data_IF_673839748771
#
_entry.id   IF_673839748771
#
_cell.length_a   1.000
_cell.length_b   1.000
_cell.length_c   1.000
_cell.angle_alpha   90.00
_cell.angle_beta   90.00
_cell.angle_gamma   90.00
#
_symmetry.space_group_name_H-M   'P 1'
#
loop_
_entity.id
_entity.type
_entity.pdbx_description
1 polymer ?
#
# COMPACT_ATOMS: atom_id res chain seq x y z
N UNK A 1 69.36 30.00 28.59
CA UNK A 1 67.95 29.81 28.11
C UNK A 1 67.88 28.82 27.34
N UNK A 2 67.35 28.14 27.44
CA UNK A 2 67.52 26.60 26.44
C UNK A 2 65.94 26.13 26.37
N UNK A 3 65.57 26.27 24.56
CA UNK A 3 64.33 26.10 24.14
C UNK A 3 64.21 24.58 24.26
N UNK A 4 62.78 24.09 24.60
CA UNK A 4 62.71 22.95 24.04
C UNK A 4 62.44 22.41 23.06
N UNK A 5 62.99 21.17 22.37
CA UNK A 5 62.89 20.41 21.35
C UNK A 5 61.22 19.98 21.03
N UNK A 6 61.01 20.62 19.87
CA UNK A 6 59.38 20.32 19.71
C UNK A 6 60.13 18.93 18.62
N UNK A 7 59.34 17.65 19.09
CA UNK A 7 59.45 16.31 18.40
C UNK A 7 58.24 16.36 17.47
N UNK A 8 58.76 16.07 15.87
CA UNK A 8 57.34 15.90 14.99
C UNK A 8 56.90 14.52 15.47
N UNK A 9 55.18 14.92 14.88
CA UNK A 9 54.68 13.51 15.28
C UNK A 9 54.91 12.30 14.34
N UNK A 10 54.83 11.33 14.56
CA UNK A 10 55.44 9.97 13.46
C UNK A 10 54.67 9.51 12.78
N UNK A 11 54.26 9.80 11.35
CA UNK A 11 53.52 9.78 9.86
C UNK A 11 52.69 8.22 10.80
N UNK A 12 53.03 7.20 11.31
CA UNK A 12 52.12 5.98 11.72
C UNK A 12 50.94 6.63 12.52
N UNK A 13 51.28 7.62 13.37
CA UNK A 13 49.76 8.12 14.26
C UNK A 13 48.87 9.10 13.52
N UNK A 14 49.16 9.62 12.14
CA UNK A 14 48.33 10.37 11.48
C UNK A 14 48.13 8.90 10.61
N UNK A 15 48.31 8.12 10.16
CA UNK A 15 47.74 6.98 9.58
C UNK A 15 46.91 6.34 10.73
N UNK A 16 47.29 6.22 11.31
CA UNK A 16 46.01 5.24 12.65
C UNK A 16 44.79 6.54 12.56
N UNK A 17 45.08 8.00 12.90
CA UNK A 17 43.85 8.55 13.03
C UNK A 17 42.77 8.88 11.17
N UNK A 18 43.14 8.33 10.46
CA UNK A 18 42.43 7.93 9.73
C UNK A 18 42.00 6.87 9.11
N UNK A 19 42.49 6.25 9.49
CA UNK A 19 41.82 5.06 9.32
C UNK A 19 40.87 4.33 10.24
N UNK A 20 40.67 5.26 11.37
CA UNK A 20 39.69 5.36 12.66
C UNK A 20 38.69 6.16 12.25
N UNK A 21 39.20 7.26 11.39
CA UNK A 21 37.63 7.91 10.59
C UNK A 21 37.06 7.41 9.60
N UNK A 22 37.23 6.46 9.11
CA UNK A 22 37.06 5.57 8.06
C UNK A 22 35.93 4.81 8.30
N UNK A 23 36.12 3.95 9.46
CA UNK A 23 35.49 3.06 10.40
C UNK A 23 34.32 3.43 11.14
N UNK A 24 34.38 4.94 11.43
CA UNK A 24 33.24 5.78 11.97
C UNK A 24 32.21 6.56 11.23
N UNK A 25 32.09 6.28 10.11
CA UNK A 25 31.08 6.53 8.78
C UNK A 25 29.54 5.72 9.24
N UNK A 26 29.71 4.55 9.92
CA UNK A 26 28.80 3.50 10.38
C UNK A 26 27.81 3.66 11.51
N UNK A 27 28.24 4.79 12.59
CA UNK A 27 28.02 5.42 13.49
C UNK A 27 26.94 6.71 13.98
N UNK A 28 25.88 6.69 12.90
CA UNK A 28 24.58 7.53 13.55
C UNK A 28 23.56 7.57 12.14
N UNK A 29 23.14 6.20 12.01
CA UNK A 29 21.88 6.52 11.43
C UNK A 29 20.96 6.91 12.53
N UNK A 30 20.07 8.22 12.16
CA UNK A 30 19.07 8.96 12.84
C UNK A 30 18.28 7.41 12.85
N UNK A 31 17.72 6.98 13.89
CA UNK A 31 16.90 5.85 13.38
C UNK A 31 15.37 6.52 13.06
N UNK A 32 15.25 5.26 11.90
CA UNK A 32 13.91 5.69 10.94
C UNK A 32 13.38 4.30 11.39
N UNK A 33 11.66 4.56 11.87
CA UNK A 33 10.51 3.61 12.46
C UNK A 33 10.61 3.21 11.51
N UNK A 34 10.57 3.34 10.13
CA UNK A 34 10.61 2.27 8.93
C UNK A 34 10.12 1.11 9.32
N UNK A 35 11.24 0.22 9.99
CA UNK A 35 11.51 -0.92 10.48
C UNK A 35 9.96 -1.55 11.22
N UNK A 36 9.71 -0.76 11.92
CA UNK A 36 8.51 -0.82 13.13
C UNK A 36 7.04 -0.85 12.08
N UNK A 37 7.61 0.12 11.33
CA UNK A 37 6.04 0.39 10.42
C UNK A 37 5.98 -0.83 9.25
N UNK A 38 6.86 -1.53 8.99
CA UNK A 38 6.99 -2.16 8.27
C UNK A 38 6.28 -3.55 8.75
N UNK A 39 7.08 -4.01 10.08
CA UNK A 39 6.43 -4.97 11.13
C UNK A 39 4.91 -4.95 10.97
N UNK A 40 4.22 -3.39 11.59
CA UNK A 40 3.30 -3.45 11.74
C UNK A 40 2.24 -3.88 10.43
N UNK A 41 2.48 -3.43 9.41
CA UNK A 41 1.99 -3.48 8.23
C UNK A 41 1.77 -4.93 7.90
N UNK A 42 2.77 -5.65 8.33
CA UNK A 42 2.63 -7.34 7.85
C UNK A 42 1.75 -7.93 9.17
N UNK A 43 1.80 -7.11 10.30
CA UNK A 43 0.89 -8.42 10.88
C UNK A 43 -0.36 -7.94 10.47
N UNK A 44 -0.82 -6.62 9.95
CA UNK A 44 -1.92 -6.30 9.78
C UNK A 44 -2.65 -7.06 8.63
N UNK A 45 -1.81 -7.13 7.93
CA UNK A 45 -2.18 -8.09 6.10
C UNK A 45 -2.12 -9.33 6.70
N UNK A 46 -1.08 -10.03 7.30
CA UNK A 46 -0.97 -11.40 7.46
C UNK A 46 -2.40 -11.47 8.52
N UNK A 47 -2.68 -11.06 9.51
CA UNK A 47 -3.92 -10.97 10.29
C UNK A 47 -5.22 -11.26 9.60
N UNK A 48 -5.35 -10.30 8.27
CA UNK A 48 -6.38 -10.15 6.91
C UNK A 48 -6.74 -10.88 6.40
N UNK A 49 -5.04 -11.44 6.47
CA UNK A 49 -5.13 -12.81 5.34
C UNK A 49 -5.36 -14.50 5.47
N UNK A 50 -5.09 -14.50 6.88
CA UNK A 50 -5.81 -15.55 7.86
C UNK A 50 -6.96 -15.85 8.11
N UNK A 51 -8.22 -14.58 8.12
CA UNK A 51 -9.12 -14.71 8.63
C UNK A 51 -10.04 -15.26 7.52
N UNK A 52 -10.90 -16.21 8.60
CA UNK A 52 -12.07 -16.68 7.17
C UNK A 52 -13.34 -16.57 7.83
N UNK A 53 -13.57 -15.18 7.92
CA UNK A 53 -14.47 -14.80 8.23
C UNK A 53 -14.73 -13.61 6.85
N UNK A 54 -15.75 -13.98 6.64
CA UNK A 54 -16.10 -12.68 5.46
C UNK A 54 -16.15 -11.25 5.99
N UNK A 55 -15.04 -10.71 5.93
CA UNK A 55 -14.42 -9.24 6.53
C UNK A 55 -15.86 -8.17 5.35
N UNK A 56 -16.41 -7.19 5.93
CA UNK A 56 -16.96 -6.61 5.41
C UNK A 56 -16.69 -5.06 4.42
N UNK A 57 -17.22 -5.06 3.44
CA UNK A 57 -15.93 -4.09 2.49
C UNK A 57 -15.60 -3.11 2.83
N UNK A 58 -16.62 -2.00 3.40
CA UNK A 58 -15.84 -1.50 4.72
C UNK A 58 -14.61 -1.54 5.26
N UNK A 59 -14.49 -2.35 6.13
CA UNK A 59 -13.43 -2.96 6.77
C UNK A 59 -12.24 -3.53 5.79
N UNK A 60 -12.36 -4.12 4.86
CA UNK A 60 -11.30 -4.10 3.64
C UNK A 60 -10.88 -3.00 2.77
N UNK A 61 -11.74 -1.96 2.68
CA UNK A 61 -11.48 -0.45 2.24
C UNK A 61 -10.80 0.22 3.53
N UNK A 62 -11.02 0.06 4.56
CA UNK A 62 -10.22 0.72 5.81
C UNK A 62 -8.80 0.11 6.36
N UNK A 63 -8.63 -1.06 6.02
CA UNK A 63 -7.22 -1.70 6.16
C UNK A 63 -6.25 -1.72 4.56
N UNK A 64 -6.85 -1.42 3.56
CA UNK A 64 -6.25 -1.60 2.60
C UNK A 64 -5.73 0.33 2.31
N UNK A 65 -6.72 1.24 2.74
CA UNK A 65 -6.15 2.58 3.07
C UNK A 65 -5.08 2.66 3.76
N UNK A 66 -5.40 2.21 5.03
CA UNK A 66 -4.14 2.23 5.82
C UNK A 66 -2.80 1.11 6.10
N UNK A 67 -3.00 0.53 4.85
CA UNK A 67 -1.61 -0.42 4.24
C UNK A 67 -0.91 0.78 3.18
N UNK A 68 -1.77 1.39 2.37
CA UNK A 68 -1.53 2.37 1.47
C UNK A 68 -0.75 3.45 1.97
N UNK A 69 -0.85 3.67 3.15
CA UNK A 69 -0.22 5.12 4.19
C UNK A 69 1.00 4.21 4.70
N UNK A 70 0.82 3.59 4.99
CA UNK A 70 2.19 3.12 5.81
C UNK A 70 3.11 2.44 4.78
N UNK A 71 2.51 2.15 3.68
CA UNK A 71 3.63 1.68 2.49
C UNK A 71 4.31 3.25 1.82
N UNK A 72 2.88 3.91 1.62
CA UNK A 72 3.62 5.56 1.33
C UNK A 72 4.74 6.02 1.94
N UNK A 73 4.46 6.10 3.43
CA UNK A 73 5.60 6.45 4.46
C UNK A 73 6.92 6.03 4.45
N UNK A 74 6.84 5.12 4.19
CA UNK A 74 8.31 3.89 4.05
C UNK A 74 8.75 4.49 3.00
N UNK A 75 8.11 4.06 1.54
CA UNK A 75 8.25 4.76 0.31
C UNK A 75 9.10 6.04 -0.18
N UNK A 76 8.94 6.79 0.94
CA UNK A 76 9.94 8.44 1.23
C UNK A 76 10.06 8.45 2.37
N UNK A 77 10.80 7.40 2.62
CA UNK A 77 12.50 8.12 3.83
C UNK A 77 13.66 7.54 2.35
N UNK A 78 14.21 8.55 2.87
CA UNK A 78 15.40 8.64 2.09
C UNK A 78 16.25 7.78 2.96
N UNK A 79 16.43 7.53 4.00
CA UNK A 79 17.05 6.62 4.82
C UNK A 79 16.90 5.15 4.68
N UNK A 80 16.32 4.87 3.98
CA UNK A 80 15.56 3.41 4.09
C UNK A 80 15.62 3.01 2.63
N UNK A 81 16.11 4.24 1.51
CA UNK A 81 15.84 3.73 0.29
C UNK A 81 17.53 2.65 -0.50
N UNK A 82 18.37 3.01 0.66
CA UNK A 82 19.39 1.68 0.36
C UNK A 82 19.12 0.67 0.54
N UNK A 83 18.29 0.19 1.70
CA UNK A 83 18.58 -0.84 2.24
C UNK A 83 17.32 -2.15 1.36
N UNK A 84 18.04 -3.01 0.47
CA UNK A 84 17.47 -3.88 0.26
C UNK A 84 16.68 -4.68 0.55
N UNK A 85 16.49 -5.07 1.86
CA UNK A 85 15.59 -6.16 2.78
C UNK A 85 14.44 -5.04 2.35
N UNK A 86 14.49 -3.72 2.63
CA UNK A 86 13.31 -2.88 3.06
C UNK A 86 12.44 -2.32 1.40
N UNK A 87 13.08 -2.85 0.38
CA UNK A 87 12.97 -3.21 -0.67
C UNK A 87 11.98 -4.27 -1.12
N UNK A 88 12.34 -5.07 -0.68
CA UNK A 88 11.72 -6.25 -0.55
C UNK A 88 10.57 -6.65 0.12
N UNK A 89 10.73 -6.13 1.33
CA UNK A 89 9.19 -6.10 2.33
C UNK A 89 8.27 -5.29 1.85
N UNK A 90 8.85 -4.15 0.92
CA UNK A 90 7.65 -3.30 0.41
C UNK A 90 7.17 -3.70 -0.86
N UNK A 91 7.73 -4.41 -1.33
CA UNK A 91 7.21 -5.46 -2.59
C UNK A 91 6.58 -6.41 -2.18
N UNK A 92 6.61 -7.29 -1.21
CA UNK A 92 5.63 -8.17 -0.51
C UNK A 92 4.66 -7.60 0.23
N UNK A 93 4.67 -6.54 0.36
CA UNK A 93 3.30 -5.77 0.99
C UNK A 93 2.30 -5.63 -0.17
N UNK A 94 3.16 -4.80 -1.12
CA UNK A 94 2.71 -4.40 -2.17
C UNK A 94 2.12 -5.69 -3.10
N UNK A 95 2.69 -6.69 -3.02
CA UNK A 95 1.98 -7.96 -3.52
C UNK A 95 0.48 -8.53 -2.60
N UNK A 96 0.57 -8.55 -1.33
CA UNK A 96 -0.59 -8.72 -0.43
C UNK A 96 -1.50 -7.80 -0.56
N UNK A 97 -1.29 -6.27 -0.43
CA UNK A 97 -2.07 -5.28 -1.20
C UNK A 97 -2.82 -5.66 -2.28
N UNK A 98 -2.06 -5.90 -3.39
CA UNK A 98 -2.94 -7.08 -4.79
C UNK A 98 -3.62 -7.79 -4.56
N UNK A 99 -3.54 -8.90 -3.68
CA UNK A 99 -4.91 -9.99 -3.15
C UNK A 99 -5.88 -9.25 -2.13
N UNK A 100 -5.35 -7.97 -1.64
CA UNK A 100 -6.80 -7.31 -1.18
C UNK A 100 -7.39 -6.95 -2.38
N UNK A 101 -6.91 -5.83 -3.02
CA UNK A 101 -7.69 -6.00 -4.12
C UNK A 101 -8.54 -6.48 -5.04
N UNK A 102 -7.70 -7.89 -5.25
CA UNK A 102 -9.01 -8.46 -5.67
C UNK A 102 -10.05 -8.83 -4.83
N UNK A 103 -9.43 -9.43 -3.65
CA UNK A 103 -10.79 -9.67 -2.75
C UNK A 103 -11.75 -8.18 -3.04
N UNK A 104 -11.09 -6.74 -2.36
CA UNK A 104 -12.62 -5.71 -2.43
C UNK A 104 -13.00 -5.80 -3.97
N UNK A 105 -12.90 -6.00 -5.17
CA UNK A 105 -13.51 -6.06 -6.21
C UNK A 105 -14.69 -7.06 -6.44
N UNK A 106 -14.13 -7.97 -5.92
CA UNK A 106 -15.10 -9.23 -5.56
C UNK A 106 -16.00 -9.01 -4.74
N UNK A 107 -15.86 -8.55 -3.48
CA UNK A 107 -17.11 -8.40 -2.38
C UNK A 107 -17.86 -7.21 -3.15
N UNK A 108 -17.56 -6.09 -3.88
CA UNK A 108 -17.91 -5.19 -4.05
C UNK A 108 -18.92 -6.01 -5.31
N UNK A 109 -18.70 -6.87 -6.28
CA UNK A 109 -19.35 -7.03 -7.02
C UNK A 109 -20.56 -8.11 -6.63
N UNK A 110 -19.81 -8.51 -5.49
CA UNK A 110 -21.03 -9.76 -4.85
C UNK A 110 -22.05 -8.72 -4.49
N UNK A 111 -22.11 -7.71 -3.50
CA UNK A 111 -22.82 -7.01 -2.94
C UNK A 111 -23.73 -6.18 -4.07
N UNK A 112 -22.93 -6.02 -5.26
CA UNK A 112 -23.84 -5.43 -6.71
C UNK A 112 -25.33 -6.20 -7.17
N UNK A 113 -24.18 -7.67 -6.89
CA UNK A 113 -25.59 -8.59 -7.41
C UNK A 113 -26.76 -9.06 -6.41
N UNK A 114 -26.65 -9.36 -5.25
CA UNK A 114 -27.20 -9.40 -4.21
C UNK A 114 -28.29 -8.39 -4.13
N UNK A 115 -27.98 -7.16 -4.52
CA UNK A 115 -28.96 -5.60 -4.37
C UNK A 115 -29.67 -5.69 -5.87
N UNK A 116 -29.32 -6.01 -7.01
CA UNK A 116 -30.19 -6.75 -8.18
C UNK A 116 -31.02 -7.53 -8.00
N UNK A 117 -30.70 -8.79 -6.82
CA UNK A 117 -31.93 -9.57 -6.99
C UNK A 117 -32.64 -9.34 -5.71
N UNK A 118 -32.26 -8.22 -4.76
CA UNK A 118 -32.92 -8.69 -3.63
C UNK A 118 -33.79 -7.13 -3.54
N UNK A 119 -34.30 -6.66 -4.93
CA UNK A 119 -35.56 -6.01 -5.48
C UNK A 119 -36.35 -6.44 -5.17
N UNK A 120 -36.47 -7.80 -5.04
CA UNK A 120 -37.44 -8.81 -5.25
C UNK A 120 -37.64 -9.31 -3.62
N UNK A 121 -37.44 -8.94 -2.52
CA UNK A 121 -37.19 -9.34 -0.96
C UNK A 121 -36.48 -8.42 0.13
N UNK A 122 -37.91 -7.84 0.64
CA UNK A 122 -37.39 -6.90 2.02
C UNK A 122 -36.36 -6.02 2.20
N UNK A 123 -36.21 -5.21 2.82
CA UNK A 123 -35.12 -3.82 2.37
C UNK A 123 -33.62 -3.56 3.38
N UNK A 124 -34.08 -5.06 4.63
CA UNK A 124 -32.68 -5.26 5.65
C UNK A 124 -31.48 -6.04 4.66
N UNK A 125 -30.44 -5.26 3.90
CA UNK A 125 -29.52 -5.94 3.75
C UNK A 125 -28.09 -5.23 3.67
N UNK A 126 -27.89 -3.73 3.18
CA UNK A 126 -26.49 -3.01 3.51
C UNK A 126 -26.69 -2.15 4.83
N UNK A 127 -25.40 -2.36 5.80
CA UNK A 127 -25.29 -1.26 6.60
C UNK A 127 -25.67 -0.07 6.17
N UNK A 128 -25.56 0.82 7.15
CA UNK A 128 -26.36 2.84 7.33
C UNK A 128 -24.90 3.28 6.58
N UNK A 129 -24.95 4.23 5.78
CA UNK A 129 -23.77 5.03 4.90
C UNK A 129 -24.12 5.92 5.51
N UNK A 130 -22.83 7.32 5.95
CA UNK A 130 -22.79 8.42 5.79
C UNK A 130 -21.93 9.17 5.74
N UNK A 131 -22.23 10.24 5.41
CA UNK A 131 -21.36 11.68 4.90
C UNK A 131 -21.54 12.36 5.62
N UNK A 132 -20.14 12.70 6.62
CA UNK A 132 -20.49 13.41 7.25
C UNK A 132 -22.24 13.29 8.49
N UNK A 133 -23.32 14.35 8.34
CA UNK A 133 -24.49 14.31 8.94
C UNK A 133 -25.71 13.92 7.96
N UNK A 134 -24.71 13.67 6.84
CA UNK A 134 -26.28 13.37 5.61
C UNK A 134 -26.00 11.66 5.80
N UNK A 135 -27.06 11.12 5.66
CA UNK A 135 -27.39 9.84 5.62
C UNK A 135 -27.82 9.34 4.08
N UNK A 136 -27.19 8.01 3.02
CA UNK A 136 -27.29 8.10 2.03
C UNK A 136 -28.53 6.38 2.36
N UNK A 137 -29.49 7.36 2.26
CA UNK A 137 -30.84 6.17 1.81
C UNK A 137 -31.00 5.70 0.87
N UNK A 138 -30.51 6.42 -0.60
CA UNK A 138 -30.71 5.57 -1.77
C UNK A 138 -29.71 4.61 -1.88
N UNK A 139 -30.63 3.92 -2.68
CA UNK A 139 -29.31 2.37 -2.44
C UNK A 139 -28.48 2.10 -4.12
N UNK A 140 -29.06 2.89 -4.86
CA UNK A 140 -28.55 3.18 -6.25
C UNK A 140 -26.82 4.22 -5.74
N UNK A 141 -27.55 5.55 -5.10
CA UNK A 141 -26.49 6.36 -4.61
C UNK A 141 -25.32 5.98 -3.51
N UNK A 142 -25.64 4.90 -3.01
CA UNK A 142 -25.04 4.26 -2.32
C UNK A 142 -23.83 3.21 -3.10
N UNK A 143 -24.69 2.28 -3.44
CA UNK A 143 -23.66 1.77 -4.73
C UNK A 143 -22.77 2.81 -5.44
N UNK A 144 -23.09 3.54 -6.50
CA UNK A 144 -21.91 4.65 -6.85
C UNK A 144 -21.03 5.18 -5.96
N UNK A 145 -21.39 5.14 -4.85
CA UNK A 145 -20.62 5.51 -3.98
C UNK A 145 -19.76 4.89 -3.52
N UNK A 146 -19.88 3.79 -3.08
CA UNK A 146 -19.15 2.51 -2.73
C UNK A 146 -18.13 2.39 -4.26
N UNK A 147 -18.89 2.31 -5.41
CA UNK A 147 -18.13 1.82 -6.71
C UNK A 147 -17.05 2.68 -6.54
N UNK A 148 -17.43 4.43 -6.17
CA UNK A 148 -16.09 5.17 -6.66
C UNK A 148 -15.02 5.34 -5.69
N UNK A 149 -15.04 5.08 -4.20
CA UNK A 149 -14.25 4.41 -3.34
C UNK A 149 -13.52 3.71 -4.14
N UNK A 150 -14.25 2.68 -4.09
CA UNK A 150 -13.15 1.35 -4.52
C UNK A 150 -12.01 1.91 -6.46
N UNK A 151 -12.83 2.29 -6.49
CA UNK A 151 -12.30 2.88 -8.15
C UNK A 151 -10.81 3.97 -7.51
N UNK A 152 -11.22 4.81 -6.57
CA UNK A 152 -10.49 5.63 -6.12
C UNK A 152 -9.53 4.52 -5.38
N UNK A 153 -9.30 3.93 -4.54
CA UNK A 153 -8.69 3.62 -3.83
C UNK A 153 -7.36 2.43 -4.79
N UNK A 154 -8.30 2.03 -6.13
CA UNK A 154 -7.44 1.20 -7.14
C UNK A 154 -7.18 1.98 -7.75
N UNK A 155 -7.10 3.09 -7.99
CA UNK A 155 -6.37 4.36 -8.59
C UNK A 155 -5.32 4.83 -8.15
N UNK A 156 -5.09 5.13 -6.42
CA UNK A 156 -4.22 5.46 -5.76
C UNK A 156 -3.01 4.26 -5.55
N UNK A 157 -3.91 3.15 -5.16
CA UNK A 157 -2.78 1.91 -5.20
C UNK A 157 -2.23 1.80 -6.66
N UNK A 158 -2.37 1.82 -7.91
CA UNK A 158 -1.71 1.91 -8.91
C UNK A 158 -0.75 2.64 -8.99
N UNK A 159 -0.88 3.90 -8.31
CA UNK A 159 -0.14 4.90 -8.43
C UNK A 159 0.93 4.44 -7.66
N UNK A 160 0.62 3.86 -6.48
CA UNK A 160 2.07 3.53 -5.17
C UNK A 160 2.60 2.65 -5.76
N UNK A 161 2.18 1.20 -6.43
CA UNK A 161 2.92 0.38 -7.34
C UNK A 161 3.54 1.01 -8.45
N UNK A 162 3.93 2.10 -9.10
CA UNK A 162 4.38 2.66 -10.16
C UNK A 162 5.60 3.16 -9.15
N UNK A 163 5.62 3.92 -7.78
CA UNK A 163 6.30 3.87 -7.42
C UNK A 163 7.55 2.66 -6.58
N UNK A 164 6.36 1.71 -6.14
CA UNK A 164 7.13 0.71 -5.73
C UNK A 164 8.35 -0.29 -6.28
N UNK A 165 7.64 0.12 -8.08
CA UNK A 165 8.18 -0.69 -8.90
C UNK A 165 9.88 0.10 -9.58
N UNK A 166 9.38 1.69 -9.32
CA UNK A 166 11.10 2.68 -9.39
C UNK A 166 11.94 1.64 -8.47
N UNK A 167 11.55 1.79 -7.36
CA UNK A 167 12.19 1.97 -5.97
C UNK A 167 12.62 0.22 -6.44
N UNK A 168 12.14 -0.83 -6.28
CA UNK A 168 12.68 -2.08 -6.35
C UNK A 168 13.51 -2.36 -7.52
N UNK A 169 13.17 -1.66 -8.71
CA UNK A 169 13.94 -1.97 -9.94
C UNK A 169 12.97 -3.14 -10.66
N UNK A 170 13.11 -2.32 -11.76
CA UNK A 170 12.35 -3.31 -12.95
C UNK A 170 12.46 -4.85 -12.97
N UNK A 171 13.92 -5.45 -12.77
CA UNK A 171 14.28 -6.53 -13.43
C UNK A 171 15.04 -7.61 -12.38
N UNK A 172 14.42 -6.70 -10.85
CA UNK A 172 14.79 -7.43 -9.47
C UNK A 172 13.63 -8.71 -9.32
N UNK A 173 13.68 -9.64 -8.73
CA UNK A 173 12.52 -10.22 -8.25
C UNK A 173 11.82 -9.53 -7.15
N UNK A 174 11.59 -8.79 -6.65
CA UNK A 174 10.76 -8.12 -6.07
C UNK A 174 9.82 -7.08 -7.15
N UNK A 175 10.80 -7.03 -8.19
CA UNK A 175 9.99 -6.09 -9.50
C UNK A 175 9.13 -6.78 -10.21
N UNK A 176 9.68 -8.14 -10.54
CA UNK A 176 8.57 -9.51 -11.19
C UNK A 176 7.08 -9.44 -10.46
N UNK A 177 7.69 -9.53 -8.81
CA UNK A 177 6.69 -10.18 -8.16
C UNK A 177 5.39 -8.45 -8.26
N UNK A 178 5.75 -7.24 -7.82
CA UNK A 178 5.15 -6.02 -8.43
C UNK A 178 4.58 -5.68 -9.70
N UNK A 179 5.42 -6.68 -10.99
CA UNK A 179 4.78 -6.24 -12.17
C UNK A 179 3.45 -6.98 -12.49
N UNK A 180 3.19 -8.43 -11.86
CA UNK A 180 2.24 -9.16 -11.63
C UNK A 180 1.31 -8.77 -10.65
N UNK A 181 1.52 -8.19 -9.39
CA UNK A 181 0.52 -7.32 -8.85
C UNK A 181 -0.10 -6.37 -10.02
N UNK A 182 1.00 -5.33 -10.84
CA UNK A 182 -0.09 -4.32 -11.49
C UNK A 182 -1.00 -4.97 -12.70
N UNK A 183 -0.62 -6.32 -12.97
CA UNK A 183 -1.81 -6.95 -13.87
C UNK A 183 -2.93 -7.62 -13.37
N UNK A 184 -3.13 -7.66 -12.44
CA UNK A 184 -3.97 -8.10 -11.18
C UNK A 184 -4.54 -7.09 -10.83
N UNK A 185 -4.33 -5.44 -10.67
CA UNK A 185 -4.88 -4.20 -10.59
C UNK A 185 -5.44 -3.69 -12.08
N UNK A 186 -4.86 -3.93 -12.75
CA UNK A 186 -5.75 -3.65 -13.79
C UNK A 186 -6.58 -4.36 -14.60
N UNK A 187 -6.57 -6.23 -14.06
CA UNK A 187 -7.51 -6.55 -14.75
C UNK A 187 -8.75 -6.18 -13.71
N UNK A 188 -8.50 -5.82 -12.23
CA UNK A 188 -9.83 -5.73 -11.44
C UNK A 188 -10.45 -4.41 -11.87
N UNK A 189 -9.83 -3.49 -12.01
CA UNK A 189 -10.62 -2.20 -12.59
C UNK A 189 -11.12 -1.94 -13.80
N UNK A 190 -10.29 -3.23 -14.53
CA UNK A 190 -11.79 -3.04 -16.31
C UNK A 190 -12.55 -3.90 -16.02
N UNK A 191 -12.72 -5.43 -14.71
CA UNK A 191 -13.85 -5.49 -14.54
C UNK A 191 -14.92 -4.42 -13.93
N UNK A 192 -13.95 -3.95 -13.24
CA UNK A 192 -15.16 -2.90 -12.32
C UNK A 192 -15.86 -1.82 -13.51
N UNK A 193 -15.41 -1.26 -14.53
CA UNK A 193 -15.18 -0.69 -15.60
C UNK A 193 -16.85 -1.57 -16.60
N UNK A 194 -16.05 -2.80 -16.55
CA UNK A 194 -17.25 -3.29 -17.65
C UNK A 194 -18.64 -3.66 -16.79
N UNK A 195 -18.20 -3.70 -15.38
CA UNK A 195 -19.59 -3.36 -14.75
C UNK A 195 -20.39 -2.06 -14.36
N UNK A 196 -20.20 -0.95 -15.20
CA UNK A 196 -20.61 0.24 -15.16
C UNK A 196 -20.94 0.44 -16.76
N UNK A 197 -21.10 -0.41 -17.84
CA UNK A 197 -21.54 -0.38 -19.12
C UNK A 197 -23.21 -1.24 -19.16
N UNK A 198 -23.47 -1.51 -18.20
CA UNK A 198 -24.66 -2.48 -18.05
C UNK A 198 -25.95 -1.49 -17.63
N UNK A 199 -25.44 0.11 -17.48
CA UNK A 199 -26.90 0.99 -17.09
C UNK A 199 -27.53 1.93 -17.87
N UNK A 200 -26.90 1.90 -19.29
CA UNK A 200 -27.49 2.33 -20.22
C UNK A 200 -29.11 2.38 -20.75
N UNK A 201 -29.67 2.68 -20.44
CA UNK A 201 -31.21 2.52 -20.60
C UNK A 201 -31.33 3.03 -22.01
N UNK A 202 -31.55 2.29 -23.44
CA UNK A 202 -32.06 2.60 -24.41
C UNK A 202 -33.10 3.79 -24.13
N UNK A 203 -33.37 4.85 -24.46
CA UNK A 203 -34.68 6.00 -24.46
C UNK A 203 -34.64 5.93 -25.95
N UNK A 204 -36.36 5.37 -26.06
CA UNK A 204 -36.87 5.82 -27.19
C UNK A 204 -37.00 4.85 -28.22
N UNK A 205 -38.58 3.80 -28.48
CA UNK A 205 -39.49 4.12 -29.21
C UNK A 205 -40.97 4.01 -28.93
#
# INVERSE_FOLDING_TARGET
MSAPNLVPPDPATAARAMISSSMQRTSRRASCHCREFTTSLFEELCAESAGTQQTSLDALLGYFRGAMTHTATILDCDQCRLQLESNMFLAMAGHYMGTMSERIVASYLQLRRELKDSEILLEEGIGDMWFSTYRIENKAERMQVLGSLVWVQLAEFSHLLEKLKKRAGLRSGPGVLLSETDKKVKAARSVLLAGKSTSAVPDGK
#
